data_IF_183048834786
#
_entry.id   IF_183048834786
#
_cell.length_a   1.000
_cell.length_b   1.000
_cell.length_c   1.000
_cell.angle_alpha   90.00
_cell.angle_beta   90.00
_cell.angle_gamma   90.00
#
_symmetry.space_group_name_H-M   'P 1'
#
loop_
_entity.id
_entity.type
_entity.pdbx_description
1 polymer ?
#
# COMPACT_ATOMS: atom_id res chain seq x y z
N UNK A 1 -14.91 -35.42 -16.71
CA UNK A 1 -15.42 -35.02 -18.15
C UNK A 1 -16.92 -36.26 -18.19
N UNK A 2 -16.48 -37.51 -18.75
CA UNK A 2 -18.32 -37.90 -18.50
C UNK A 2 -18.83 -37.99 -17.30
N UNK A 3 -18.25 -37.70 -16.29
CA UNK A 3 -19.53 -37.14 -15.42
C UNK A 3 -20.01 -36.37 -14.88
N UNK A 4 -19.70 -35.57 -15.79
CA UNK A 4 -20.01 -33.60 -15.67
C UNK A 4 -21.66 -34.22 -16.03
N UNK A 5 -21.59 -34.44 -17.42
CA UNK A 5 -22.73 -34.35 -18.08
C UNK A 5 -24.10 -35.02 -17.54
N UNK A 6 -24.15 -35.96 -16.16
CA UNK A 6 -25.10 -36.48 -15.30
C UNK A 6 -25.89 -35.29 -14.69
N UNK A 7 -25.08 -34.22 -14.26
CA UNK A 7 -25.49 -33.37 -13.20
C UNK A 7 -27.17 -32.60 -13.29
N UNK A 8 -28.05 -33.38 -12.72
CA UNK A 8 -29.07 -32.85 -12.69
C UNK A 8 -29.29 -31.64 -12.61
N UNK A 9 -30.52 -30.92 -12.60
CA UNK A 9 -31.13 -29.80 -12.23
C UNK A 9 -31.82 -30.50 -11.08
N UNK A 10 -31.91 -29.53 -10.01
CA UNK A 10 -32.68 -29.87 -8.68
C UNK A 10 -33.82 -30.04 -8.93
N UNK A 11 -34.90 -30.82 -8.78
CA UNK A 11 -36.23 -30.83 -8.78
C UNK A 11 -36.95 -30.07 -7.12
N UNK A 12 -36.80 -28.82 -6.86
CA UNK A 12 -37.74 -27.93 -5.87
C UNK A 12 -37.02 -27.02 -5.87
N UNK A 13 -36.47 -26.58 -7.21
CA UNK A 13 -35.92 -24.80 -6.72
C UNK A 13 -35.89 -24.60 -8.37
N UNK A 14 -37.32 -24.11 -8.51
CA UNK A 14 -37.42 -23.69 -9.45
C UNK A 14 -37.14 -22.00 -9.94
N UNK A 15 -36.10 -21.81 -10.30
CA UNK A 15 -35.90 -20.40 -10.66
C UNK A 15 -36.48 -19.80 -11.77
N UNK A 16 -37.72 -19.61 -12.11
CA UNK A 16 -38.22 -19.49 -12.64
C UNK A 16 -37.87 -17.90 -13.07
N UNK A 17 -37.02 -17.36 -14.06
CA UNK A 17 -36.93 -15.95 -14.49
C UNK A 17 -38.41 -15.59 -14.98
N UNK A 18 -38.91 -14.64 -13.91
CA UNK A 18 -40.38 -13.84 -14.65
C UNK A 18 -40.06 -12.89 -13.91
N UNK A 19 -39.73 -11.55 -14.45
CA UNK A 19 -40.13 -10.51 -13.90
C UNK A 19 -39.47 -9.89 -13.10
N UNK A 20 -38.34 -9.29 -13.27
CA UNK A 20 -37.53 -7.90 -12.24
C UNK A 20 -37.49 -7.82 -10.64
N UNK A 21 -38.01 -8.77 -9.83
CA UNK A 21 -38.31 -8.86 -8.27
C UNK A 21 -36.94 -9.08 -8.02
N UNK A 22 -36.39 -8.79 -7.15
CA UNK A 22 -34.94 -9.63 -6.03
C UNK A 22 -36.42 -10.43 -5.07
N UNK A 23 -36.01 -11.65 -5.07
CA UNK A 23 -36.52 -12.55 -4.59
C UNK A 23 -35.87 -12.71 -2.83
N UNK A 24 -36.00 -11.99 -1.98
CA UNK A 24 -35.95 -12.49 -0.22
C UNK A 24 -36.59 -14.27 0.08
N UNK A 25 -35.76 -15.01 0.10
CA UNK A 25 -35.77 -15.67 0.80
C UNK A 25 -36.14 -15.64 2.42
N UNK A 26 -37.59 -15.57 2.77
CA UNK A 26 -37.51 -14.60 4.08
C UNK A 26 -37.38 -16.52 4.85
N UNK A 27 -37.23 -16.58 6.57
CA UNK A 27 -36.55 -17.52 6.93
C UNK A 27 -37.97 -18.37 6.99
N UNK A 28 -38.28 -19.28 6.47
CA UNK A 28 -39.23 -20.17 7.43
C UNK A 28 -39.21 -20.38 9.07
N UNK A 29 -40.43 -20.52 9.61
CA UNK A 29 -40.56 -20.97 10.35
C UNK A 29 -39.77 -22.72 10.96
N UNK A 30 -38.97 -22.58 12.36
CA UNK A 30 -37.99 -23.69 12.91
C UNK A 30 -38.98 -25.07 12.39
N UNK A 31 -40.48 -25.11 12.49
CA UNK A 31 -41.19 -26.57 12.34
C UNK A 31 -41.07 -27.10 11.23
N UNK A 32 -41.31 -25.93 9.79
CA UNK A 32 -41.38 -26.34 9.02
C UNK A 32 -40.63 -27.26 8.56
N UNK A 33 -39.12 -27.37 8.61
CA UNK A 33 -38.19 -27.22 8.30
C UNK A 33 -37.64 -28.49 8.49
N UNK A 34 -37.93 -28.88 9.93
CA UNK A 34 -38.11 -30.36 10.33
C UNK A 34 -38.72 -31.79 9.23
N UNK A 35 -39.76 -30.96 8.88
CA UNK A 35 -41.02 -32.02 8.24
C UNK A 35 -39.97 -32.17 7.12
N UNK A 36 -39.93 -30.99 5.98
CA UNK A 36 -39.02 -31.16 4.90
C UNK A 36 -38.07 -31.91 4.88
N UNK A 37 -37.19 -32.49 5.59
CA UNK A 37 -36.37 -33.04 5.85
C UNK A 37 -36.79 -34.67 6.10
N UNK A 38 -37.66 -35.39 6.45
CA UNK A 38 -37.63 -36.30 6.68
C UNK A 38 -38.36 -37.00 5.77
N UNK A 39 -39.04 -36.08 4.54
CA UNK A 39 -39.76 -36.50 3.34
C UNK A 39 -38.76 -36.86 1.95
N UNK A 40 -37.37 -36.28 1.93
CA UNK A 40 -36.56 -36.66 0.73
C UNK A 40 -35.55 -37.86 1.26
N UNK A 41 -35.54 -38.76 2.36
CA UNK A 41 -34.55 -39.20 2.95
C UNK A 41 -35.08 -40.91 2.04
N UNK A 42 -36.26 -40.47 1.32
CA UNK A 42 -36.11 -41.72 0.45
C UNK A 42 -35.98 -41.97 -1.36
N UNK A 43 -35.08 -41.18 -1.72
CA UNK A 43 -34.85 -40.83 -2.75
C UNK A 43 -33.02 -40.41 -2.47
N UNK A 44 -32.22 -41.45 -2.47
CA UNK A 44 -31.06 -40.72 -2.85
C UNK A 44 -30.67 -41.15 -3.83
N UNK A 45 -30.29 -39.94 -4.75
CA UNK A 45 -29.60 -39.73 -5.69
C UNK A 45 -28.53 -40.63 -6.22
N UNK A 46 -28.10 -41.21 -7.32
CA UNK A 46 -26.68 -41.92 -7.29
C UNK A 46 -25.49 -40.76 -7.46
N UNK A 47 -25.85 -39.04 -7.99
CA UNK A 47 -25.14 -37.71 -7.69
C UNK A 47 -25.69 -36.99 -7.52
N UNK A 48 -24.77 -35.83 -7.35
CA UNK A 48 -25.00 -34.44 -6.71
C UNK A 48 -25.49 -33.73 -7.63
N UNK A 49 -26.52 -32.89 -7.73
CA UNK A 49 -27.02 -31.93 -8.51
C UNK A 49 -26.72 -30.82 -8.63
N UNK A 50 -26.38 -29.77 -9.41
CA UNK A 50 -25.68 -28.69 -9.34
C UNK A 50 -25.28 -28.03 -8.23
N UNK A 51 -26.33 -27.54 -7.57
CA UNK A 51 -25.85 -26.58 -6.57
C UNK A 51 -25.29 -27.28 -4.98
N UNK A 52 -25.25 -28.61 -5.32
CA UNK A 52 -24.38 -29.35 -4.08
C UNK A 52 -22.96 -29.79 -4.88
N UNK A 53 -23.11 -29.49 -6.21
CA UNK A 53 -21.40 -30.15 -6.91
C UNK A 53 -20.96 -28.86 -6.60
N UNK A 54 -21.49 -27.55 -6.71
CA UNK A 54 -20.69 -26.45 -6.70
C UNK A 54 -20.50 -25.66 -4.83
N UNK A 55 -21.34 -26.66 -4.06
CA UNK A 55 -20.92 -26.67 -2.63
C UNK A 55 -19.96 -26.89 -2.31
N UNK A 56 -19.96 -28.20 -3.09
CA UNK A 56 -18.90 -29.37 -2.10
C UNK A 56 -17.31 -29.43 -2.88
N UNK A 57 -17.47 -28.58 -4.49
CA UNK A 57 -16.44 -28.42 -4.82
C UNK A 57 -15.76 -26.71 -4.30
N UNK A 58 -16.51 -25.73 -4.37
CA UNK A 58 -16.29 -24.66 -3.22
C UNK A 58 -15.62 -24.98 -1.94
N UNK A 59 -16.37 -25.74 -1.34
CA UNK A 59 -16.13 -25.58 0.30
C UNK A 59 -14.58 -26.44 0.21
N UNK A 60 -14.57 -27.05 -0.62
CA UNK A 60 -13.27 -28.22 -0.17
C UNK A 60 -12.43 -26.96 -0.60
N UNK A 61 -12.19 -26.08 -1.48
CA UNK A 61 -11.11 -25.07 -2.03
C UNK A 61 -10.86 -24.18 -0.34
N UNK A 62 -11.43 -24.62 0.80
CA UNK A 62 -11.36 -23.83 2.17
C UNK A 62 -11.46 -24.80 3.08
N UNK A 63 -12.53 -24.68 4.03
CA UNK A 63 -13.31 -25.63 5.32
C UNK A 63 -13.58 -26.69 5.44
N UNK A 64 -14.21 -26.83 3.92
CA UNK A 64 -14.91 -28.43 3.54
C UNK A 64 -13.54 -29.50 3.58
N UNK A 65 -14.34 -30.52 4.21
CA UNK A 65 -13.03 -31.87 4.50
C UNK A 65 -13.89 -33.11 3.97
N UNK A 66 -12.92 -34.11 3.45
CA UNK A 66 -13.74 -35.33 2.95
C UNK A 66 -12.63 -36.54 3.59
N UNK A 67 -13.09 -37.51 3.83
CA UNK A 67 -13.03 -38.94 4.41
C UNK A 67 -13.13 -40.04 3.42
N UNK A 68 -12.54 -40.89 2.82
CA UNK A 68 -12.77 -41.92 1.72
C UNK A 68 -12.52 -43.41 2.45
N UNK A 69 -13.57 -44.46 2.98
CA UNK A 69 -13.56 -45.86 3.27
C UNK A 69 -13.96 -46.39 2.00
N UNK A 70 -15.38 -47.11 2.01
CA UNK A 70 -15.70 -47.54 1.00
C UNK A 70 -15.93 -46.57 0.07
N UNK A 71 -16.88 -45.35 -0.13
CA UNK A 71 -17.17 -44.04 -0.70
C UNK A 71 -16.84 -42.88 0.47
N UNK A 72 -16.11 -41.70 -0.39
CA UNK A 72 -15.87 -40.55 0.01
C UNK A 72 -17.27 -39.96 1.11
N UNK A 73 -16.60 -39.43 2.17
CA UNK A 73 -18.09 -38.63 2.98
C UNK A 73 -17.35 -37.03 3.05
N UNK A 74 -18.27 -35.95 2.73
CA UNK A 74 -17.57 -34.24 3.27
C UNK A 74 -18.52 -34.42 4.58
N UNK A 75 -17.19 -33.44 5.57
CA UNK A 75 -17.78 -32.57 6.60
C UNK A 75 -17.46 -31.43 6.10
N UNK A 76 -18.66 -30.91 7.20
CA UNK A 76 -18.57 -29.36 7.38
C UNK A 76 -18.40 -29.14 9.27
N UNK A 77 -17.29 -27.68 9.30
CA UNK A 77 -16.91 -27.67 10.34
C UNK A 77 -16.94 -25.93 10.34
N UNK A 78 -17.32 -25.40 11.34
CA UNK A 78 -17.61 -23.78 11.63
C UNK A 78 -17.57 -23.46 12.78
N UNK A 79 -17.03 -22.35 12.86
CA UNK A 79 -17.34 -21.72 14.54
C UNK A 79 -18.84 -21.58 14.81
N UNK A 80 -19.15 -21.58 15.95
CA UNK A 80 -20.50 -21.35 16.29
C UNK A 80 -21.49 -20.30 15.75
N UNK A 81 -20.46 -19.44 15.88
CA UNK A 81 -20.92 -17.85 15.09
C UNK A 81 -21.25 -17.70 13.58
N UNK A 82 -21.18 -18.96 12.91
CA UNK A 82 -21.43 -18.68 11.59
C UNK A 82 -22.03 -20.27 11.53
N UNK A 83 -22.49 -20.67 12.64
CA UNK A 83 -23.75 -21.53 12.36
C UNK A 83 -25.01 -21.90 11.37
N UNK A 84 -25.41 -20.69 11.38
CA UNK A 84 -26.50 -20.48 9.87
C UNK A 84 -25.58 -20.68 9.16
N UNK A 85 -24.46 -20.50 8.65
CA UNK A 85 -24.09 -20.40 7.06
C UNK A 85 -23.92 -22.38 7.02
N UNK A 86 -23.16 -23.17 8.24
CA UNK A 86 -23.33 -24.34 8.45
C UNK A 86 -24.67 -25.08 8.34
N UNK A 87 -25.76 -24.08 8.59
CA UNK A 87 -27.28 -24.99 8.75
C UNK A 87 -27.20 -25.14 6.82
N UNK A 88 -27.39 -23.79 6.24
CA UNK A 88 -27.45 -23.66 4.68
C UNK A 88 -26.79 -25.22 4.31
N UNK A 89 -25.19 -25.35 4.24
CA UNK A 89 -25.37 -26.38 4.04
C UNK A 89 -25.17 -27.91 3.88
N UNK A 90 -25.84 -27.79 5.58
CA UNK A 90 -26.89 -29.05 5.48
C UNK A 90 -27.99 -29.23 5.28
N UNK A 91 -28.70 -27.96 4.70
CA UNK A 91 -30.00 -28.08 4.23
C UNK A 91 -29.86 -28.61 2.73
N UNK A 92 -28.70 -28.45 1.76
CA UNK A 92 -28.49 -28.32 0.96
C UNK A 92 -27.87 -29.85 0.07
N UNK A 93 -27.17 -30.49 1.62
CA UNK A 93 -27.22 -31.93 1.41
C UNK A 93 -27.73 -32.70 2.11
N UNK A 94 -29.12 -32.59 2.57
CA UNK A 94 -29.86 -33.04 3.87
C UNK A 94 -29.98 -34.09 3.65
N UNK A 95 -30.42 -34.80 1.89
CA UNK A 95 -30.46 -36.08 1.63
C UNK A 95 -29.73 -37.28 1.90
N UNK A 96 -28.07 -36.54 1.54
CA UNK A 96 -26.48 -37.27 2.21
C UNK A 96 -26.92 -37.32 3.64
N UNK A 97 -27.24 -36.51 4.94
CA UNK A 97 -26.64 -36.57 6.12
C UNK A 97 -27.62 -36.96 7.28
N UNK A 98 -27.09 -37.76 8.00
CA UNK A 98 -27.80 -38.58 8.62
C UNK A 98 -28.35 -37.63 10.51
N UNK A 99 -27.57 -36.48 10.61
CA UNK A 99 -27.88 -35.83 11.95
C UNK A 99 -27.65 -34.23 11.47
N UNK A 100 -28.74 -33.43 11.90
CA UNK A 100 -28.35 -31.76 11.74
C UNK A 100 -27.24 -31.67 12.54
N UNK A 101 -26.81 -30.53 11.96
CA UNK A 101 -25.70 -29.91 12.74
C UNK A 101 -25.44 -30.15 14.15
N UNK A 102 -24.43 -30.25 14.80
CA UNK A 102 -24.30 -30.30 16.21
C UNK A 102 -23.17 -29.47 16.99
N UNK A 103 -23.70 -28.87 17.73
CA UNK A 103 -22.51 -28.01 18.49
C UNK A 103 -21.64 -29.42 18.89
N UNK A 104 -20.36 -28.66 19.24
CA UNK A 104 -19.57 -29.09 19.66
C UNK A 104 -18.34 -27.78 19.90
N UNK A 105 -17.50 -28.79 21.37
CA UNK A 105 -16.10 -27.93 21.84
C UNK A 105 -15.70 -27.97 20.70
N UNK A 106 -15.29 -26.92 20.14
CA UNK A 106 -13.94 -26.72 19.34
C UNK A 106 -12.58 -26.84 19.77
N UNK A 107 -11.76 -27.72 18.63
CA UNK A 107 -10.40 -27.62 19.29
C UNK A 107 -9.50 -26.46 18.50
N UNK A 108 -9.49 -25.64 17.70
CA UNK A 108 -9.40 -24.40 17.22
C UNK A 108 -10.00 -23.20 18.03
N UNK A 109 -10.09 -22.04 17.25
CA UNK A 109 -10.06 -21.08 17.24
C UNK A 109 -11.79 -20.47 18.25
N UNK A 110 -12.12 -20.31 19.30
CA UNK A 110 -13.22 -19.92 19.38
C UNK A 110 -13.82 -21.31 20.88
N UNK A 111 -14.66 -21.42 21.63
CA UNK A 111 -15.39 -22.02 22.31
C UNK A 111 -16.21 -23.39 21.92
N UNK A 112 -17.11 -22.98 20.71
CA UNK A 112 -18.17 -23.96 19.96
C UNK A 112 -18.08 -23.59 18.70
N UNK A 113 -18.08 -24.57 18.07
CA UNK A 113 -18.77 -25.37 16.68
C UNK A 113 -19.79 -25.69 16.78
N UNK A 114 -20.47 -25.86 15.01
CA UNK A 114 -21.39 -26.44 14.35
C UNK A 114 -20.31 -27.28 13.51
N UNK A 115 -20.91 -28.48 13.42
CA UNK A 115 -20.24 -29.57 12.77
C UNK A 115 -21.42 -30.45 12.40
N UNK A 116 -21.35 -30.86 11.06
CA UNK A 116 -22.03 -32.10 10.03
C UNK A 116 -21.26 -33.02 9.52
N UNK A 117 -21.62 -34.33 9.17
CA UNK A 117 -20.93 -34.83 7.89
C UNK A 117 -22.38 -35.57 7.24
N UNK A 118 -21.88 -36.36 5.50
CA UNK A 118 -22.43 -36.78 4.74
C UNK A 118 -22.45 -38.58 5.76
N UNK A 119 -23.33 -38.78 5.00
CA UNK A 119 -23.33 -40.17 5.20
C UNK A 119 -21.86 -40.52 4.02
N UNK A 120 -21.58 -41.64 3.81
CA UNK A 120 -20.47 -42.07 3.22
C UNK A 120 -21.19 -43.05 1.86
N UNK A 121 -20.92 -41.99 0.32
CA UNK A 121 -21.80 -42.45 -0.47
C UNK A 121 -21.18 -41.93 -1.91
N UNK A 122 -21.79 -42.64 -2.90
CA UNK A 122 -20.81 -43.12 -4.40
C UNK A 122 -20.78 -41.16 -4.54
N UNK A 123 -21.83 -40.80 -4.82
CA UNK A 123 -22.13 -39.44 -5.26
C UNK A 123 -21.27 -38.31 -4.74
N UNK A 124 -19.91 -38.65 -3.72
CA UNK A 124 -18.83 -37.78 -3.68
C UNK A 124 -17.34 -38.08 -3.53
N UNK A 125 -17.34 -39.37 -4.40
CA UNK A 125 -16.28 -40.11 -5.19
C UNK A 125 -15.67 -39.28 -5.89
N UNK A 126 -16.27 -38.53 -7.06
CA UNK A 126 -15.77 -37.40 -8.09
C UNK A 126 -15.08 -36.67 -7.45
N UNK A 127 -15.86 -35.84 -6.09
CA UNK A 127 -15.52 -34.70 -5.90
C UNK A 127 -14.13 -35.14 -5.18
N UNK A 128 -13.98 -36.13 -4.49
CA UNK A 128 -13.07 -36.58 -3.65
C UNK A 128 -11.81 -37.21 -4.72
N UNK A 129 -12.16 -37.57 -5.66
CA UNK A 129 -11.51 -37.68 -6.90
C UNK A 129 -10.18 -36.83 -7.72
N UNK A 130 -10.93 -35.81 -7.28
CA UNK A 130 -10.67 -34.16 -7.62
C UNK A 130 -10.04 -33.66 -7.37
N UNK A 131 -10.26 -33.60 -5.77
CA UNK A 131 -9.87 -32.67 -4.30
C UNK A 131 -8.21 -33.27 -3.55
N UNK A 132 -8.13 -34.85 -4.06
CA UNK A 132 -7.24 -35.29 -3.15
C UNK A 132 -6.28 -36.10 -4.52
N UNK A 133 -5.02 -36.15 -3.97
CA UNK A 133 -3.85 -36.97 -4.36
C UNK A 133 -3.30 -37.71 -3.67
N UNK A 134 -3.31 -39.25 -2.94
CA UNK A 134 -2.36 -39.96 -2.23
C UNK A 134 -3.36 -39.98 -0.72
N UNK A 135 -4.32 -39.31 -0.63
CA UNK A 135 -4.93 -38.96 0.48
C UNK A 135 -5.04 -37.41 1.01
N UNK A 136 -4.19 -36.77 0.41
CA UNK A 136 -4.35 -34.92 0.84
C UNK A 136 -4.85 -34.64 -0.58
N UNK A 137 -5.37 -33.46 0.87
CA UNK A 137 -5.89 -32.48 -0.69
C UNK A 137 -5.07 -31.61 -1.20
N UNK A 138 -5.07 -31.23 -2.74
CA UNK A 138 -4.52 -31.01 -3.77
C UNK A 138 -4.94 -29.77 -4.73
N UNK A 139 -4.85 -29.17 -5.02
CA UNK A 139 -5.05 -28.16 -5.85
C UNK A 139 -4.45 -28.41 -7.44
N UNK A 140 -5.20 -28.74 -8.34
CA UNK A 140 -5.32 -29.31 -9.18
C UNK A 140 -5.67 -28.45 -10.71
N UNK A 141 -5.22 -28.76 -12.29
CA UNK A 141 -5.83 -27.94 -12.83
C UNK A 141 -7.55 -28.67 -13.28
N UNK A 142 -7.16 -30.07 -13.19
CA UNK A 142 -8.66 -30.53 -13.33
C UNK A 142 -9.43 -30.46 -12.63
N UNK A 143 -9.30 -30.01 -10.89
CA UNK A 143 -9.96 -29.83 -10.31
C UNK A 143 -10.47 -28.17 -10.59
N UNK A 144 -9.51 -27.42 -10.94
CA UNK A 144 -10.00 -25.92 -11.14
C UNK A 144 -11.00 -26.11 -12.76
N UNK A 145 -10.93 -26.95 -13.76
CA UNK A 145 -11.75 -26.64 -14.91
C UNK A 145 -12.86 -27.85 -14.66
N UNK A 146 -12.98 -28.39 -13.93
CA UNK A 146 -14.32 -28.80 -12.94
C UNK A 146 -15.21 -28.02 -12.54
N UNK A 147 -14.40 -26.43 -11.59
CA UNK A 147 -15.20 -25.38 -10.98
C UNK A 147 -15.56 -24.60 -11.91
N UNK A 148 -14.92 -24.13 -13.09
CA UNK A 148 -15.43 -23.74 -14.40
C UNK A 148 -16.73 -24.23 -15.05
N UNK A 149 -16.20 -25.58 -15.79
CA UNK A 149 -17.46 -26.28 -16.18
C UNK A 149 -18.96 -26.08 -15.26
N UNK A 150 -18.77 -26.57 -14.31
CA UNK A 150 -20.25 -26.34 -13.65
C UNK A 150 -20.31 -24.79 -12.71
N UNK A 151 -19.94 -23.98 -13.05
CA UNK A 151 -19.95 -22.14 -12.77
C UNK A 151 -19.23 -21.67 -11.70
N UNK A 152 -18.04 -20.96 -12.22
CA UNK A 152 -17.17 -20.93 -11.47
C UNK A 152 -17.33 -19.86 -10.04
N UNK A 153 -18.31 -18.70 -10.73
CA UNK A 153 -18.70 -17.60 -9.77
C UNK A 153 -19.60 -18.31 -8.55
N UNK A 154 -20.71 -19.15 -8.83
CA UNK A 154 -21.25 -19.94 -7.80
C UNK A 154 -20.26 -20.46 -6.74
N UNK A 155 -19.24 -21.16 -7.35
CA UNK A 155 -18.61 -22.44 -6.91
C UNK A 155 -17.16 -21.41 -5.96
N UNK A 156 -16.68 -20.18 -6.56
CA UNK A 156 -16.67 -19.56 -5.32
C UNK A 156 -16.50 -18.46 -4.78
N UNK A 157 -18.53 -18.37 -4.76
CA UNK A 157 -19.32 -17.91 -3.85
C UNK A 157 -18.82 -18.49 -1.91
N UNK A 158 -18.90 -19.88 -2.22
CA UNK A 158 -18.83 -20.88 -1.33
C UNK A 158 -17.13 -20.84 -0.88
N UNK A 159 -16.53 -20.72 -1.38
CA UNK A 159 -14.78 -20.60 -1.27
C UNK A 159 -14.88 -19.43 -0.26
N UNK A 160 -15.04 -17.96 -0.59
CA UNK A 160 -15.22 -16.93 -0.32
C UNK A 160 -16.01 -17.22 1.19
N UNK A 161 -16.86 -17.49 1.42
CA UNK A 161 -18.13 -18.03 2.63
C UNK A 161 -16.90 -18.34 3.66
N UNK A 162 -16.20 -19.55 3.25
CA UNK A 162 -15.15 -20.24 4.30
C UNK A 162 -13.91 -19.22 4.44
N UNK A 163 -12.88 -19.11 3.29
CA UNK A 163 -11.75 -18.36 3.70
C UNK A 163 -11.56 -16.93 2.94
N UNK A 164 -12.42 -16.51 2.72
CA UNK A 164 -12.83 -14.92 2.32
C UNK A 164 -12.49 -14.21 3.17
N UNK A 165 -11.87 -12.71 3.40
CA UNK A 165 -11.50 -11.91 4.25
C UNK A 165 -11.73 -10.39 3.68
N UNK A 166 -12.22 -9.69 3.77
CA UNK A 166 -11.99 -8.12 3.25
C UNK A 166 -11.70 -6.94 4.58
N UNK A 167 -10.34 -6.81 4.27
CA UNK A 167 -9.92 -5.71 4.62
C UNK A 167 -10.81 -4.09 4.34
N UNK A 168 -11.64 -3.85 5.32
CA UNK A 168 -12.70 -2.80 5.60
C UNK A 168 -12.16 -1.49 4.38
N UNK A 169 -10.62 -1.53 5.56
CA UNK A 169 -9.80 -0.22 5.22
C UNK A 169 -9.10 -0.03 3.77
N UNK A 170 -8.57 -0.86 3.42
CA UNK A 170 -7.93 -1.07 2.35
C UNK A 170 -8.53 -1.56 1.04
N UNK A 171 -10.13 -2.17 1.32
CA UNK A 171 -11.13 -2.83 0.34
C UNK A 171 -9.67 -4.21 -0.74
N UNK A 172 -9.20 -4.28 0.14
CA UNK A 172 -8.65 -5.60 -0.40
C UNK A 172 -8.53 -6.65 0.26
N UNK A 173 -9.09 -8.15 -0.83
CA UNK A 173 -9.90 -9.06 -0.34
C UNK A 173 -8.23 -9.83 0.09
N UNK A 174 -8.39 -11.11 0.82
CA UNK A 174 -7.46 -12.14 1.62
C UNK A 174 -8.45 -13.49 1.15
N UNK A 175 -7.87 -14.55 0.48
CA UNK A 175 -8.28 -15.77 0.42
C UNK A 175 -7.38 -16.56 1.25
N UNK A 176 -7.82 -17.07 2.52
CA UNK A 176 -6.70 -18.35 3.61
C UNK A 176 -6.81 -19.09 2.74
N UNK A 177 -5.47 -19.70 2.16
CA UNK A 177 -4.82 -20.86 1.48
C UNK A 177 -3.52 -21.67 1.91
N UNK A 178 -3.37 -21.28 3.53
CA UNK A 178 -2.53 -21.47 4.09
C UNK A 178 -2.47 -23.28 4.60
N UNK A 179 -3.78 -24.26 4.02
CA UNK A 179 -3.42 -25.57 3.92
C UNK A 179 -3.16 -25.89 2.62
N UNK A 180 -2.55 -25.35 1.53
CA UNK A 180 -2.02 -25.68 0.12
C UNK A 180 -0.17 -25.08 0.11
N UNK A 181 0.53 -26.27 -0.66
CA UNK A 181 1.44 -25.61 -1.05
C UNK A 181 1.88 -24.84 -1.87
N UNK A 182 2.97 -23.90 -1.66
CA UNK A 182 3.34 -22.49 -2.63
C UNK A 182 2.99 -22.55 -4.02
N UNK A 183 3.33 -23.98 -4.78
CA UNK A 183 2.93 -24.64 -6.44
C UNK A 183 1.38 -23.90 -6.41
N UNK A 184 0.56 -24.67 -5.54
CA UNK A 184 -0.80 -25.04 -5.36
C UNK A 184 -1.40 -23.54 -5.65
N UNK A 185 -0.80 -22.42 -4.51
CA UNK A 185 -1.35 -21.39 -4.21
C UNK A 185 -0.77 -20.21 -5.51
N UNK A 186 0.13 -20.78 -6.18
CA UNK A 186 0.72 -20.27 -7.30
C UNK A 186 -0.09 -20.46 -8.60
N UNK A 187 -0.61 -22.14 -8.81
CA UNK A 187 -2.00 -21.84 -9.92
C UNK A 187 -3.10 -21.69 -9.76
N UNK A 188 -3.65 -21.22 -8.24
CA UNK A 188 -4.79 -20.71 -7.99
C UNK A 188 -4.32 -19.14 -7.90
N UNK A 189 -3.28 -18.53 -7.77
CA UNK A 189 -3.45 -17.23 -8.53
C UNK A 189 -3.38 -16.78 -10.41
N UNK A 190 -2.70 -17.82 -10.65
CA UNK A 190 -3.00 -17.65 -11.86
C UNK A 190 -4.48 -17.80 -12.55
N UNK A 191 -4.84 -18.75 -12.29
CA UNK A 191 -6.42 -19.40 -12.55
C UNK A 191 -7.40 -18.11 -12.03
N UNK A 192 -7.36 -17.82 -10.84
CA UNK A 192 -7.72 -16.16 -10.89
C UNK A 192 -7.70 -14.96 -11.74
N UNK A 193 -6.75 -14.50 -11.56
CA UNK A 193 -5.70 -13.66 -12.78
C UNK A 193 -6.23 -14.20 -14.03
N UNK A 194 -6.55 -15.02 -14.67
CA UNK A 194 -6.84 -15.50 -15.88
C UNK A 194 -8.61 -15.15 -16.10
N UNK A 195 -9.14 -15.24 -14.47
CA UNK A 195 -10.69 -14.98 -15.04
C UNK A 195 -10.89 -13.43 -14.35
N UNK A 196 -10.42 -12.48 -13.73
CA UNK A 196 -10.40 -11.33 -13.28
C UNK A 196 -9.81 -10.47 -13.95
N UNK A 197 -8.57 -10.72 -14.63
CA UNK A 197 -8.21 -10.05 -15.89
C UNK A 197 -7.35 -8.75 -15.03
N UNK A 198 -6.83 -9.09 -13.67
CA UNK A 198 -6.04 -8.30 -12.77
C UNK A 198 -4.87 -9.07 -11.94
N UNK A 199 -4.30 -8.34 -11.40
CA UNK A 199 -3.20 -9.24 -10.73
C UNK A 199 -3.37 -9.48 -9.25
N UNK A 200 -3.08 -10.78 -9.06
CA UNK A 200 -3.69 -11.71 -7.61
C UNK A 200 -2.07 -11.92 -7.10
N UNK A 201 -1.89 -11.30 -5.44
CA UNK A 201 -0.44 -11.77 -5.39
C UNK A 201 -0.31 -13.02 -4.24
N UNK A 202 0.60 -13.68 -4.55
CA UNK A 202 0.67 -15.01 -3.49
C UNK A 202 1.64 -14.14 -2.22
N UNK A 203 0.58 -13.53 -1.27
CA UNK A 203 1.51 -13.28 0.69
C UNK A 203 2.40 -14.01 0.82
N UNK A 204 2.94 -14.47 1.86
CA UNK A 204 3.86 -14.77 2.70
C UNK A 204 3.24 -14.56 3.74
N UNK A 205 2.72 -15.43 5.13
CA UNK A 205 2.51 -15.02 6.06
C UNK A 205 3.06 -16.14 7.52
N UNK A 206 3.60 -15.48 8.24
CA UNK A 206 3.73 -16.66 9.40
C UNK A 206 2.57 -16.32 10.20
N UNK A 207 3.01 -17.81 11.05
CA UNK A 207 1.93 -17.80 11.88
C UNK A 207 2.00 -17.39 13.04
N UNK A 208 0.94 -16.95 13.53
CA UNK A 208 1.75 -16.04 14.68
C UNK A 208 2.11 -17.35 16.36
N UNK A 209 1.37 -18.15 16.32
CA UNK A 209 1.38 -19.59 16.95
C UNK A 209 2.40 -20.68 16.89
N UNK A 210 2.43 -20.59 15.40
CA UNK A 210 3.25 -21.94 15.16
C UNK A 210 4.61 -21.53 14.56
N UNK A 211 4.78 -19.97 14.03
CA UNK A 211 6.21 -19.69 13.20
C UNK A 211 6.06 -19.98 11.89
N UNK A 212 5.44 -20.95 11.93
CA UNK A 212 4.96 -21.57 10.20
C UNK A 212 4.87 -20.75 9.26
N UNK A 213 5.89 -20.57 7.92
CA UNK A 213 5.24 -19.96 6.87
C UNK A 213 3.87 -20.31 6.33
N UNK A 214 3.42 -20.14 5.95
CA UNK A 214 2.13 -20.08 4.90
C UNK A 214 2.10 -19.05 3.99
N UNK A 215 1.25 -19.44 3.05
CA UNK A 215 0.96 -18.45 1.76
C UNK A 215 -0.69 -18.18 1.38
N UNK A 216 -0.85 -17.29 1.52
CA UNK A 216 -2.58 -16.63 1.06
C UNK A 216 -2.59 -15.75 -0.41
N UNK A 217 -3.72 -15.82 -0.69
CA UNK A 217 -3.42 -15.09 -1.81
C UNK A 217 -4.56 -13.50 -1.20
N UNK A 218 -3.31 -12.74 -1.95
CA UNK A 218 -3.93 -11.56 -1.79
C UNK A 218 -4.60 -10.81 -3.34
N UNK A 219 -5.64 -10.14 -3.33
CA UNK A 219 -6.63 -9.57 -4.24
C UNK A 219 -5.91 -8.08 -4.06
N UNK A 220 -5.86 -7.27 -5.37
CA UNK A 220 -5.90 -5.92 -5.52
C UNK A 220 -6.96 -5.27 -4.74
N UNK A 221 -6.76 -4.18 -4.93
CA UNK A 221 -8.41 -3.14 -4.88
C UNK A 221 -9.47 -3.81 -6.25
N UNK A 222 -8.83 -3.57 -7.26
CA UNK A 222 -9.41 -3.77 -8.80
C UNK A 222 -10.16 -5.04 -8.60
N UNK A 223 -9.27 -6.14 -8.34
CA UNK A 223 -9.34 -7.70 -8.32
C UNK A 223 -10.79 -7.89 -7.30
N UNK A 224 -10.49 -7.27 -5.93
CA UNK A 224 -11.45 -7.27 -5.31
C UNK A 224 -12.82 -6.90 -5.36
N UNK A 225 -13.20 -5.64 -5.81
CA UNK A 225 -13.71 -4.74 -6.71
C UNK A 225 -15.10 -6.01 -7.78
N UNK A 226 -13.70 -6.68 -9.00
CA UNK A 226 -14.26 -7.42 -9.47
C UNK A 226 -14.87 -8.77 -9.32
N UNK A 227 -14.14 -9.15 -8.23
CA UNK A 227 -14.38 -10.72 -7.49
C UNK A 227 -15.65 -10.57 -6.53
N UNK A 228 -15.54 -9.38 -6.09
CA UNK A 228 -17.17 -8.85 -5.49
C UNK A 228 -18.20 -8.91 -6.37
N UNK A 229 -18.16 -8.28 -7.40
CA UNK A 229 -19.00 -7.72 -8.14
C UNK A 229 -19.80 -9.27 -8.70
N UNK A 230 -18.54 -10.27 -9.30
CA UNK A 230 -19.24 -11.65 -9.79
C UNK A 230 -19.69 -12.51 -8.89
N UNK A 231 -19.50 -12.83 -7.96
CA UNK A 231 -19.82 -13.95 -6.46
C UNK A 231 -20.76 -13.22 -5.56
N UNK A 232 -20.96 -11.99 -5.48
CA UNK A 232 -22.22 -11.73 -4.65
C UNK A 232 -23.52 -12.28 -4.36
N UNK A 233 -24.09 -12.71 -5.74
CA UNK A 233 -24.99 -13.38 -5.62
C UNK A 233 -25.05 -14.68 -5.30
N UNK A 234 -23.85 -15.29 -5.46
CA UNK A 234 -24.15 -16.61 -4.95
C UNK A 234 -23.49 -16.55 -3.44
N UNK A 235 -23.44 -15.86 -2.93
CA UNK A 235 -22.86 -16.10 -1.71
C UNK A 235 -24.40 -15.82 -0.17
N UNK A 236 -24.28 -17.13 0.35
CA UNK A 236 -25.50 -17.16 0.84
C UNK A 236 -25.52 -15.95 2.02
N UNK A 237 -26.87 -15.42 2.58
CA UNK A 237 -26.75 -14.68 3.33
C UNK A 237 -26.24 -14.19 4.80
N UNK A 238 -25.93 -15.55 5.77
CA UNK A 238 -24.97 -15.41 6.64
C UNK A 238 -23.48 -14.57 6.42
N UNK A 239 -23.10 -15.00 4.81
CA UNK A 239 -21.87 -14.21 4.85
C UNK A 239 -21.67 -13.14 3.63
N UNK A 240 -23.11 -12.67 3.16
CA UNK A 240 -22.45 -11.59 2.48
C UNK A 240 -22.25 -10.21 3.26
N UNK A 241 -22.36 -10.19 4.34
CA UNK A 241 -20.88 -9.18 5.23
C UNK A 241 -19.60 -9.55 4.60
N UNK A 242 -18.97 -10.52 3.72
CA UNK A 242 -17.82 -10.51 3.40
C UNK A 242 -17.42 -10.40 1.83
N UNK A 243 -18.97 -9.70 1.35
CA UNK A 243 -19.12 -9.33 -0.10
C UNK A 243 -19.48 -7.58 0.16
N UNK A 244 -19.63 -6.85 1.39
CA UNK A 244 -20.22 -5.49 1.66
C UNK A 244 -18.76 -4.81 1.39
N UNK A 245 -18.19 -4.40 0.20
CA UNK A 245 -17.38 -2.89 -0.11
C UNK A 245 -18.25 -1.79 0.62
N UNK A 246 -17.62 -1.29 1.85
CA UNK A 246 -17.86 0.03 1.87
C UNK A 246 -17.89 0.79 0.93
N UNK A 247 -18.48 1.83 0.68
CA UNK A 247 -18.62 3.29 -0.38
C UNK A 247 -17.09 3.89 -0.03
N UNK A 248 -16.49 3.75 -1.19
CA UNK A 248 -15.51 4.80 -1.07
C UNK A 248 -15.67 6.20 -0.68
N UNK A 249 -15.67 6.90 0.15
CA UNK A 249 -15.59 8.66 0.24
C UNK A 249 -14.79 9.34 -1.20
N UNK A 250 -15.40 9.10 -1.86
CA UNK A 250 -14.38 9.67 -3.70
C UNK A 250 -14.50 11.19 -3.51
N UNK A 251 -15.11 11.99 -2.66
CA UNK A 251 -15.01 13.20 -1.85
C UNK A 251 -14.50 13.67 -0.64
N UNK A 252 -14.29 14.42 -0.09
CA UNK A 252 -13.86 14.96 1.43
C UNK A 252 -13.75 16.09 1.56
N UNK A 253 -14.15 16.96 2.24
CA UNK A 253 -13.79 18.59 2.70
C UNK A 253 -12.55 18.93 3.63
N UNK A 254 -11.78 19.45 2.83
CA UNK A 254 -10.39 19.76 3.64
C UNK A 254 -11.03 20.80 5.08
N UNK A 255 -10.44 20.01 6.20
CA UNK A 255 -10.52 20.11 7.11
C UNK A 255 -9.81 22.15 7.80
N UNK A 256 -9.18 22.55 7.19
CA UNK A 256 -8.64 24.00 6.94
C UNK A 256 -9.41 24.53 6.17
N UNK A 257 -9.41 24.47 4.91
CA UNK A 257 -10.39 25.41 4.03
C UNK A 257 -11.46 24.99 3.49
N UNK A 258 -12.12 24.37 3.86
CA UNK A 258 -13.65 23.80 3.82
C UNK A 258 -13.79 23.38 1.93
N UNK A 259 -12.55 23.22 1.20
CA UNK A 259 -13.19 22.61 -0.14
C UNK A 259 -12.94 21.33 0.02
N UNK A 260 -13.70 20.52 -1.19
CA UNK A 260 -13.57 19.39 -1.26
C UNK A 260 -12.61 19.24 -2.11
N UNK A 261 -12.02 17.90 -1.85
CA UNK A 261 -11.11 17.24 -2.95
C UNK A 261 -10.98 15.82 -2.99
N UNK A 262 -10.14 15.30 -3.82
CA UNK A 262 -10.19 13.69 -3.37
C UNK A 262 -8.98 13.35 -2.69
N UNK A 263 -9.22 12.03 -1.67
CA UNK A 263 -7.96 11.90 -0.87
C UNK A 263 -6.91 10.84 -1.76
N UNK A 264 -5.78 11.53 -1.55
CA UNK A 264 -4.81 10.20 -2.43
C UNK A 264 -4.66 9.17 -1.75
N UNK A 265 -4.05 8.07 -1.80
CA UNK A 265 -4.80 6.60 -1.29
C UNK A 265 -4.03 6.59 -0.45
N UNK A 266 -3.00 7.90 0.39
CA UNK A 266 -2.22 7.33 1.65
C UNK A 266 -3.21 7.99 3.08
N UNK A 267 -3.76 9.03 2.40
CA UNK A 267 -4.66 10.70 3.50
C UNK A 267 -6.05 9.00 3.69
N UNK A 268 -6.48 8.61 2.50
CA UNK A 268 -8.03 7.63 2.74
C UNK A 268 -7.66 6.43 3.80
N UNK A 269 -6.47 6.50 4.32
CA UNK A 269 -6.46 4.84 5.14
C UNK A 269 -6.13 5.36 6.45
N UNK A 270 -5.75 6.77 6.88
CA UNK A 270 -5.92 7.18 7.68
C UNK A 270 -6.91 7.87 8.96
N UNK A 271 -7.96 6.95 9.04
CA UNK A 271 -9.27 7.16 10.07
C UNK A 271 -8.87 8.01 11.20
N UNK A 272 -7.79 8.18 12.10
CA UNK A 272 -7.01 8.32 13.16
C UNK A 272 -6.58 10.00 12.91
N UNK A 273 -6.42 10.42 11.76
CA UNK A 273 -6.19 11.56 11.93
C UNK A 273 -7.87 12.57 11.15
N UNK A 274 -8.74 13.06 12.54
CA UNK A 274 -9.73 13.43 12.47
C UNK A 274 -10.10 15.03 11.63
N UNK A 275 -8.91 15.11 11.10
CA UNK A 275 -8.67 16.30 9.97
C UNK A 275 -8.02 16.40 8.54
N UNK A 276 -8.88 15.76 7.65
CA UNK A 276 -8.18 15.70 6.10
C UNK A 276 -7.85 16.96 5.63
N UNK A 277 -6.68 17.36 4.83
CA UNK A 277 -6.11 18.24 4.25
C UNK A 277 -5.53 18.18 2.30
N UNK A 278 -6.45 18.90 2.70
CA UNK A 278 -6.31 19.19 0.49
C UNK A 278 -4.97 19.28 -0.12
N UNK A 279 -3.52 19.21 0.92
CA UNK A 279 -2.34 19.58 0.36
C UNK A 279 -2.46 20.89 -0.23
N UNK A 280 -3.21 21.96 0.14
CA UNK A 280 -2.64 23.20 -0.66
C UNK A 280 -1.76 23.85 0.00
N UNK A 281 -0.61 24.66 -0.47
CA UNK A 281 0.12 25.11 0.65
C UNK A 281 -0.32 26.18 1.60
N UNK A 282 -1.19 26.99 1.37
CA UNK A 282 -2.16 26.93 2.91
C UNK A 282 -2.35 26.58 3.52
N UNK A 283 -3.26 25.26 3.28
CA UNK A 283 -3.82 24.00 4.19
C UNK A 283 -2.08 23.36 5.25
N UNK A 284 -1.80 23.20 4.36
CA UNK A 284 -0.05 22.75 4.58
C UNK A 284 0.25 23.71 5.86
N UNK A 285 0.26 24.46 5.57
CA UNK A 285 1.02 25.93 6.59
C UNK A 285 0.14 25.83 7.86
N UNK A 286 -1.75 25.75 7.46
CA UNK A 286 -2.18 25.60 8.68
C UNK A 286 -2.10 24.31 9.58
N UNK A 287 -2.01 23.51 8.59
CA UNK A 287 -1.57 22.16 9.74
C UNK A 287 -0.81 22.07 10.35
N UNK A 288 0.63 22.80 9.60
CA UNK A 288 1.84 22.37 10.66
C UNK A 288 1.60 23.63 11.88
N UNK A 289 0.89 25.03 11.84
CA UNK A 289 0.92 25.99 12.83
C UNK A 289 -0.37 25.52 13.98
N UNK A 290 -1.22 25.08 13.71
CA UNK A 290 -1.75 23.79 14.58
C UNK A 290 -1.10 22.66 15.44
N UNK A 291 -0.55 21.30 14.54
CA UNK A 291 0.53 20.28 14.95
C UNK A 291 1.61 21.67 16.23
N UNK A 292 1.90 22.49 15.51
CA UNK A 292 2.36 22.92 16.37
C UNK A 292 2.35 23.66 17.91
N UNK A 293 1.10 24.69 17.48
CA UNK A 293 0.56 25.01 18.51
C UNK A 293 0.00 23.77 19.54
N UNK A 294 -0.34 22.65 19.28
CA UNK A 294 -0.98 20.98 19.89
C UNK A 294 0.76 20.86 20.81
N UNK A 295 1.66 20.72 20.35
CA UNK A 295 3.41 20.23 20.18
C UNK A 295 3.48 21.02 21.73
N UNK A 296 3.08 22.62 21.67
CA UNK A 296 3.85 23.27 22.37
C UNK A 296 2.74 23.31 23.67
N UNK A 297 1.57 23.62 23.72
CA UNK A 297 0.65 23.13 24.97
C UNK A 297 0.79 22.32 25.35
N UNK A 298 1.75 20.68 25.04
CA UNK A 298 2.12 20.12 26.12
C UNK A 298 3.74 20.39 27.32
N UNK A 299 3.38 20.65 28.34
CA UNK A 299 4.81 20.48 28.66
C UNK A 299 5.48 19.97 28.70
N UNK A 300 7.08 20.41 28.67
CA UNK A 300 8.20 19.57 28.39
C UNK A 300 8.01 18.79 27.26
N UNK A 301 7.51 18.53 26.62
CA UNK A 301 7.42 17.78 25.07
C UNK A 301 8.22 18.73 24.30
N UNK A 302 8.79 19.88 24.25
CA UNK A 302 9.71 20.27 22.93
C UNK A 302 11.08 20.38 23.75
N UNK A 303 10.91 20.44 24.97
CA UNK A 303 12.67 20.14 25.47
C UNK A 303 13.11 18.82 25.06
N UNK A 304 12.27 17.74 25.53
CA UNK A 304 12.56 16.43 25.37
C UNK A 304 13.01 16.03 23.60
N UNK A 305 11.90 16.84 23.18
CA UNK A 305 11.86 16.42 21.47
C UNK A 305 13.91 16.66 20.61
N UNK A 306 14.07 18.30 21.51
CA UNK A 306 15.08 18.88 21.36
C UNK A 306 16.16 18.11 21.95
N UNK A 307 16.67 17.82 23.00
CA UNK A 307 17.39 17.08 23.88
C UNK A 307 17.67 15.87 23.10
N UNK A 308 16.75 14.84 22.25
CA UNK A 308 16.90 13.95 21.58
C UNK A 308 17.36 14.11 20.44
N UNK A 309 17.37 15.40 19.76
CA UNK A 309 17.98 15.22 18.66
C UNK A 309 19.13 16.25 18.26
N UNK A 310 19.41 16.66 19.86
CA UNK A 310 20.58 17.36 20.13
C UNK A 310 21.39 16.01 20.18
N UNK A 311 21.38 14.95 21.11
CA UNK A 311 21.57 13.70 21.35
C UNK A 311 22.03 12.69 19.81
N UNK A 312 21.28 13.34 19.43
CA UNK A 312 20.79 12.52 17.90
C UNK A 312 22.21 12.83 16.71
N UNK A 313 22.21 14.04 17.12
CA UNK A 313 23.30 14.78 15.97
C UNK A 313 24.58 14.91 17.14
N UNK A 314 24.75 14.45 17.74
CA UNK A 314 25.98 14.09 18.99
C UNK A 314 26.83 12.63 18.52
N UNK A 315 25.52 12.13 18.34
CA UNK A 315 26.00 10.73 18.51
C UNK A 315 26.85 10.25 17.41
N UNK A 316 26.93 10.84 16.45
CA UNK A 316 27.49 10.74 15.19
C UNK A 316 27.39 11.76 14.23
N UNK A 317 28.58 12.81 14.61
CA UNK A 317 28.67 14.32 14.44
C UNK A 317 28.68 14.36 12.84
N UNK A 318 29.84 13.72 12.60
CA UNK A 318 30.04 13.26 11.08
C UNK A 318 29.09 12.91 9.96
N UNK A 319 28.28 12.14 10.57
CA UNK A 319 27.23 11.37 9.75
C UNK A 319 26.17 12.82 9.68
N UNK A 320 25.96 13.64 10.42
CA UNK A 320 25.26 14.71 10.54
C UNK A 320 25.61 15.45 10.03
N UNK A 321 27.03 16.31 9.71
CA UNK A 321 27.92 17.12 8.87
C UNK A 321 27.35 16.61 7.45
N UNK A 322 27.53 15.38 7.13
CA UNK A 322 27.71 15.05 5.75
C UNK A 322 26.18 14.92 5.00
N UNK A 323 25.01 14.56 6.06
CA UNK A 323 23.51 15.00 5.92
C UNK A 323 23.38 16.28 5.89
N UNK A 324 23.77 17.41 6.48
CA UNK A 324 23.75 18.57 6.51
C UNK A 324 24.13 18.98 5.06
N UNK A 325 25.33 18.43 4.46
CA UNK A 325 26.04 19.00 3.47
C UNK A 325 25.03 19.24 2.26
N UNK A 326 25.06 17.14 1.95
CA UNK A 326 23.79 16.77 1.06
C UNK A 326 22.57 17.55 1.26
N UNK A 327 21.96 17.99 1.86
CA UNK A 327 20.76 18.72 2.33
C UNK A 327 21.37 20.13 1.68
N UNK A 328 21.92 20.61 1.95
CA UNK A 328 22.37 21.96 1.58
C UNK A 328 22.57 22.17 -0.16
N UNK A 329 23.70 21.05 -0.26
CA UNK A 329 23.81 21.17 -1.96
C UNK A 329 22.57 20.66 -2.74
N UNK A 330 21.59 19.59 -2.45
CA UNK A 330 20.20 19.66 -3.18
C UNK A 330 19.46 21.26 -3.31
N UNK A 331 19.03 21.60 -2.03
CA UNK A 331 18.33 22.72 -1.36
C UNK A 331 19.04 23.97 -2.55
N UNK A 332 20.56 24.44 -2.27
CA UNK A 332 20.94 25.27 -3.64
C UNK A 332 20.78 24.69 -5.14
N UNK A 333 20.45 23.66 -5.08
CA UNK A 333 20.21 23.20 -6.96
C UNK A 333 19.01 23.86 -7.11
N UNK A 334 17.67 22.97 -6.02
CA UNK A 334 16.43 22.64 -6.33
C UNK A 334 16.09 24.32 -6.40
N UNK A 335 17.07 25.65 -5.34
CA UNK A 335 16.54 27.15 -5.58
C UNK A 335 17.92 27.85 -5.79
N UNK A 336 18.41 27.65 -6.95
CA UNK A 336 19.32 28.30 -7.36
C UNK A 336 18.75 29.54 -8.08
N UNK A 337 17.95 29.62 -8.76
CA UNK A 337 17.54 30.97 -9.53
C UNK A 337 17.11 31.57 -8.29
N UNK A 338 15.91 31.31 -7.47
CA UNK A 338 15.53 31.84 -6.61
C UNK A 338 16.78 32.73 -5.54
N UNK A 339 17.53 32.05 -5.20
CA UNK A 339 18.92 32.09 -4.24
C UNK A 339 19.66 33.61 -5.16
N UNK A 340 19.84 33.32 -5.84
CA UNK A 340 20.43 33.92 -7.42
C UNK A 340 19.67 35.84 -7.18
N UNK A 341 18.57 35.30 -7.59
CA UNK A 341 17.33 36.53 -7.43
C UNK A 341 17.44 37.56 -6.47
N UNK A 342 17.61 36.53 -4.98
CA UNK A 342 17.97 37.36 -4.01
C UNK A 342 19.14 37.96 -3.69
N UNK A 343 20.31 37.09 -4.14
CA UNK A 343 21.72 37.64 -3.91
C UNK A 343 21.55 39.04 -4.81
N UNK A 344 20.81 38.85 -6.28
CA UNK A 344 20.88 40.61 -6.73
C UNK A 344 20.01 41.07 -6.26
N UNK A 345 18.92 40.66 -5.62
CA UNK A 345 18.12 42.30 -4.90
C UNK A 345 19.04 42.57 -3.33
N UNK A 346 19.45 41.74 -2.85
CA UNK A 346 20.29 42.18 -1.73
C UNK A 346 21.84 43.16 -2.25
N UNK A 347 22.05 42.47 -3.58
CA UNK A 347 23.19 43.50 -3.98
C UNK A 347 22.51 45.24 -4.26
N UNK A 348 21.76 44.78 -5.00
CA UNK A 348 20.97 46.15 -5.36
C UNK A 348 20.88 46.77 -4.43
N UNK A 349 20.19 46.48 -3.30
CA UNK A 349 20.00 47.92 -2.18
C UNK A 349 21.29 47.86 -1.40
N UNK A 350 22.30 46.99 -1.70
CA UNK A 350 23.82 47.00 -1.22
C UNK A 350 24.29 48.58 -1.81
N UNK A 351 23.73 48.25 -2.95
CA UNK A 351 24.72 49.10 -3.86
C UNK A 351 24.12 50.78 -3.93
N UNK A 352 23.29 50.71 -3.65
CA UNK A 352 21.62 52.10 -3.44
C UNK A 352 22.02 52.69 -2.27
N UNK A 353 22.68 51.65 -1.18
CA UNK A 353 22.68 52.15 0.08
C UNK A 353 24.34 52.86 0.03
N UNK A 354 24.80 52.56 -0.67
CA UNK A 354 26.51 52.64 -0.98
C UNK A 354 26.19 54.06 -1.51
N UNK A 355 25.47 54.36 -2.34
CA UNK A 355 25.46 55.85 -3.14
C UNK A 355 24.77 56.86 -2.32
N UNK A 356 24.05 56.95 -1.25
CA UNK A 356 23.55 57.58 -0.02
C UNK A 356 24.48 58.15 1.12
N UNK A 357 26.17 56.77 1.01
CA UNK A 357 26.73 57.34 2.05
C UNK A 357 27.55 58.48 1.96
N UNK A 358 27.72 59.43 2.56
CA UNK A 358 28.77 60.62 2.64
C UNK A 358 29.96 60.28 2.21
N UNK A 359 31.12 60.71 1.34
CA UNK A 359 31.86 59.99 0.56
C UNK A 359 33.17 61.81 1.19
N UNK A 360 34.20 61.40 2.05
CA UNK A 360 34.76 62.02 2.06
C UNK A 360 36.40 62.32 1.58
N UNK A 361 36.97 63.08 1.16
CA UNK A 361 38.18 64.07 0.33
C UNK A 361 39.92 63.20 1.20
N UNK A 362 40.29 62.36 0.83
CA UNK A 362 41.15 62.01 1.61
C UNK A 362 42.39 62.61 1.53
N UNK A 363 42.39 64.16 0.85
CA UNK A 363 42.88 64.93 0.78
C UNK A 363 42.61 66.29 1.30
N UNK A 364 41.06 66.46 0.85
CA UNK A 364 40.95 67.81 0.85
C UNK A 364 39.58 67.66 2.34
N UNK A 365 39.19 66.61 2.54
CA UNK A 365 38.36 66.45 3.43
C UNK A 365 37.21 66.75 3.15
N UNK A 366 36.60 67.56 1.67
CA UNK A 366 35.56 67.99 1.04
C UNK A 366 34.47 66.43 1.19
N UNK A 367 33.23 66.95 1.71
CA UNK A 367 32.31 65.58 1.22
C UNK A 367 31.16 65.68 0.37
N UNK A 368 31.07 64.94 -0.84
CA UNK A 368 29.92 65.20 -1.37
C UNK A 368 29.58 63.81 -1.60
N UNK A 369 28.02 63.70 -1.54
CA UNK A 369 27.49 62.97 -2.16
C UNK A 369 27.88 61.99 -3.59
N UNK A 370 28.10 60.25 -3.05
CA UNK A 370 28.90 59.88 -4.25
C UNK A 370 28.32 59.50 -5.24
N UNK A 371 27.14 60.33 -6.11
CA UNK A 371 26.42 60.57 -7.35
C UNK A 371 27.45 60.40 -8.67
N UNK A 372 28.13 61.94 -8.15
CA UNK A 372 28.92 62.29 -9.04
C UNK A 372 30.31 61.55 -9.51
N UNK A 373 30.50 60.50 -9.14
CA UNK A 373 32.22 59.91 -9.19
C UNK A 373 32.19 58.97 -9.91
N UNK A 374 32.90 58.58 -10.10
CA UNK A 374 33.87 57.48 -10.88
C UNK A 374 34.93 56.68 -10.11
N UNK A 375 33.64 55.67 -9.60
CA UNK A 375 34.51 54.84 -8.43
C UNK A 375 36.01 54.63 -8.28
N UNK A 376 36.67 54.67 -9.19
CA UNK A 376 38.00 54.26 -9.07
C UNK A 376 39.39 55.24 -8.05
N UNK A 377 38.85 56.14 -7.90
CA UNK A 377 39.91 56.87 -6.90
C UNK A 377 39.16 57.83 -5.55
N UNK A 378 40.07 57.40 -4.58
CA UNK A 378 40.27 58.19 -3.33
C UNK A 378 40.14 60.00 -3.49
N UNK A 379 40.05 60.17 -4.29
CA UNK A 379 40.10 61.86 -4.43
C UNK A 379 38.87 62.58 -5.33
N UNK A 380 38.60 63.68 -4.42
CA UNK A 380 37.41 64.11 -5.35
C UNK A 380 38.35 64.90 -6.68
N UNK A 381 37.22 65.42 -7.84
CA UNK A 381 37.80 65.57 -9.30
C UNK A 381 38.48 66.30 -9.27
N UNK A 382 39.02 67.82 -8.19
CA UNK A 382 40.03 68.50 -8.10
C UNK A 382 41.16 68.06 -7.45
N UNK A 383 41.11 67.23 -6.53
CA UNK A 383 42.69 66.50 -5.58
C UNK A 383 42.92 65.42 -7.45
N UNK A 384 42.42 64.82 -7.72
CA UNK A 384 42.30 64.27 -8.69
C UNK A 384 43.67 64.69 -9.38
N UNK A 385 43.13 65.60 -9.95
CA UNK A 385 43.82 66.20 -11.51
C UNK A 385 45.43 66.39 -10.58
N UNK A 386 45.55 66.91 -8.92
CA UNK A 386 46.50 67.34 -7.97
C UNK A 386 47.53 66.26 -8.05
N UNK A 387 46.96 64.60 -7.69
CA UNK A 387 47.31 63.62 -7.54
C UNK A 387 48.13 62.89 -8.69
N UNK A 388 47.19 63.38 -9.91
CA UNK A 388 47.77 62.69 -11.34
C UNK A 388 48.93 63.70 -11.60
N UNK A 389 49.08 65.02 -11.29
CA UNK A 389 50.13 65.49 -11.98
C UNK A 389 51.46 65.75 -10.55
N UNK A 390 51.08 65.55 -9.22
CA UNK A 390 52.32 65.14 -8.74
C UNK A 390 52.67 63.52 -9.15
N UNK A 391 51.82 62.46 -9.41
CA UNK A 391 52.48 61.14 -9.83
C UNK A 391 53.20 61.40 -11.05
N UNK A 392 52.86 62.02 -11.93
CA UNK A 392 53.40 61.95 -13.24
C UNK A 392 55.17 63.22 -13.38
N UNK A 393 55.19 64.10 -11.82
CA UNK A 393 56.29 64.41 -11.37
C UNK A 393 57.17 63.64 -10.78
N UNK A 394 56.79 62.68 -10.49
CA UNK A 394 57.36 61.62 -9.41
C UNK A 394 57.89 60.88 -10.45
N UNK A 395 57.26 60.24 -11.45
CA UNK A 395 57.80 59.36 -12.97
C UNK A 395 59.00 60.05 -13.62
N UNK A 396 59.37 60.97 -13.46
CA UNK A 396 60.27 61.71 -14.40
C UNK A 396 61.37 61.33 -13.75
N UNK A 397 62.47 60.23 -14.90
CA UNK A 397 63.42 59.87 -14.36
C UNK A 397 64.87 61.00 -14.67
N UNK A 398 65.41 61.46 -13.03
CA UNK A 398 66.60 61.89 -13.25
C UNK A 398 67.71 61.39 -13.77
N UNK A 399 67.90 61.93 -14.70
CA UNK A 399 69.32 62.18 -15.38
C UNK A 399 70.29 61.56 -14.51
N UNK A 400 71.52 60.85 -15.25
CA UNK A 400 73.06 60.45 -15.06
C UNK A 400 72.82 59.62 -13.86
N UNK A 401 74.16 58.44 -13.60
CA UNK A 401 74.85 57.99 -14.41
C UNK A 401 75.30 56.70 -14.62
N UNK A 402 76.19 56.49 -15.46
CA UNK A 402 77.01 54.78 -15.77
C UNK A 402 77.23 54.50 -14.70
N UNK A 403 76.81 53.15 -13.71
CA UNK A 403 77.90 52.12 -14.50
C UNK A 403 77.56 50.63 -14.19
N UNK A 404 78.46 49.75 -14.82
CA UNK A 404 78.13 48.01 -15.16
C UNK A 404 78.09 47.37 -14.07
N UNK A 405 77.17 46.60 -14.32
CA UNK A 405 77.44 44.84 -14.10
C UNK A 405 76.62 43.62 -14.27
N UNK A 406 76.63 43.12 -15.01
CA UNK A 406 76.32 42.07 -15.45
C UNK A 406 75.89 41.12 -14.47
N UNK A 407 75.11 40.26 -13.88
CA UNK A 407 74.79 38.99 -13.49
C UNK A 407 74.05 37.98 -13.91
N UNK A 408 74.15 36.97 -14.79
CA UNK A 408 72.97 36.51 -15.02
C UNK A 408 72.87 35.09 -14.01
N UNK A 409 71.83 34.57 -13.75
CA UNK A 409 71.03 33.85 -13.36
C UNK A 409 69.76 33.53 -13.85
N UNK A 410 69.54 32.33 -14.55
CA UNK A 410 68.65 31.48 -14.99
C UNK A 410 67.88 30.70 -13.59
N UNK A 411 66.90 30.88 -12.93
CA UNK A 411 66.24 30.19 -12.22
C UNK A 411 64.91 29.73 -13.02
N UNK A 412 65.09 28.46 -13.53
CA UNK A 412 63.47 27.66 -14.03
C UNK A 412 63.56 26.93 -12.58
N UNK A 413 62.11 27.44 -12.65
CA UNK A 413 61.49 26.45 -11.41
C UNK A 413 60.12 25.88 -12.08
N UNK A 414 60.51 24.58 -12.17
CA UNK A 414 59.50 23.32 -12.64
C UNK A 414 58.58 23.23 -11.60
N UNK A 415 57.35 23.10 -12.56
CA UNK A 415 55.82 22.78 -12.13
C UNK A 415 55.98 20.88 -11.88
N UNK A 416 55.07 20.95 -10.21
CA UNK A 416 55.07 19.64 -9.48
C UNK A 416 54.21 18.94 -10.78
N UNK A 417 54.53 17.36 -10.85
CA UNK A 417 53.73 16.57 -11.24
C UNK A 417 52.65 16.14 -10.77
N UNK A 418 51.55 15.82 -11.35
CA UNK A 418 49.86 15.30 -10.76
C UNK A 418 50.84 13.73 -11.06
N UNK A 419 50.81 13.26 -9.55
CA UNK A 419 50.95 11.81 -9.42
C UNK A 419 49.42 11.28 -9.59
N UNK A 420 49.09 10.07 -10.85
CA UNK A 420 47.99 9.52 -10.77
C UNK A 420 48.02 8.14 -10.50
N UNK A 421 47.12 8.21 -9.35
CA UNK A 421 47.24 7.11 -8.65
C UNK A 421 45.97 5.92 -9.28
N UNK A 422 46.40 4.89 -9.67
CA UNK A 422 45.81 3.88 -10.41
C UNK A 422 44.89 2.81 -8.88
N UNK A 423 44.19 2.71 -9.23
CA UNK A 423 42.99 1.76 -8.79
C UNK A 423 43.11 0.21 -9.27
N UNK A 424 43.45 -0.42 -8.12
CA UNK A 424 43.05 -2.21 -8.74
C UNK A 424 41.91 -2.56 -8.70
N UNK A 425 41.06 -3.20 -9.41
CA UNK A 425 40.08 -3.76 -8.97
C UNK A 425 40.38 -5.57 -8.76
N UNK A 426 39.26 -5.81 -7.89
CA UNK A 426 38.99 -7.10 -7.93
C UNK A 426 37.80 -7.19 -7.07
#
# INVERSE_FOLDING_TARGET
>A
MAMLSKLRPSPGYVLTAVGGESHRLSPKPRSQWNADAKKVRSQSHETLNLLQAQLVLGTMLGDGSMRRNRHASYTSNHGWVQREYNWIKYLILSEYVSSKPIKRKNDGYGEWSSRFHTLSHLAFDFAYSLCHENEKKVVTPAWLSAIEEIGIWDTLGWWLGDDGSINAKTHTMSLHTEGFTLPEVQLLSQWLESHLKTPVCVQPARSSTTGKLHHRLRLSVKATEKFVENVAQAVPEPMKYKVTLNDRETSVFCHWCGKEFQPQNSQAREKTTTKRCCQSPTCIRMRHLELNAQLMAKPGKRSTKNKKQQEAYHADIEKSRERGRIHAAKYQEANRDLLNARKRAVNAKKTEARKLLPWSCQRCTLTEPMGSRDSKTKYCAECRSIVTRENQLRSRPLASSRSSAQVSTRFTTSKPETTTRSSPGA
#
